data_IF_800114804624
#
_entry.id   IF_800114804624
#
_cell.length_a   1.000
_cell.length_b   1.000
_cell.length_c   1.000
_cell.angle_alpha   90.00
_cell.angle_beta   90.00
_cell.angle_gamma   90.00
#
_symmetry.space_group_name_H-M   'P 1'
#
loop_
_entity.id
_entity.type
_entity.pdbx_description
1 polymer ?
#
# COMPACT_ATOMS: atom_id res chain seq x y z
N UNK A 1 -8.95 -15.62 22.03
CA UNK A 1 -9.50 -14.79 20.94
C UNK A 1 -8.73 -15.23 19.40
N UNK A 2 -9.10 -14.71 18.31
CA UNK A 2 -8.56 -15.43 17.42
C UNK A 2 -8.00 -13.81 16.42
N UNK A 3 -6.85 -14.18 16.56
CA UNK A 3 -5.96 -12.93 15.77
C UNK A 3 -5.71 -13.05 13.85
N UNK A 4 -6.43 -14.15 13.67
CA UNK A 4 -6.40 -14.64 12.23
C UNK A 4 -7.57 -13.31 11.46
N UNK A 5 -8.54 -12.67 12.18
CA UNK A 5 -9.27 -11.77 11.87
C UNK A 5 -9.02 -10.78 11.36
N UNK A 6 -7.99 -10.38 11.78
CA UNK A 6 -7.09 -9.31 11.12
C UNK A 6 -6.80 -9.32 10.01
N UNK A 7 -6.59 -10.18 9.12
CA UNK A 7 -6.30 -10.65 7.44
C UNK A 7 -7.69 -10.44 6.81
N UNK A 8 -8.61 -9.89 7.49
CA UNK A 8 -10.13 -9.82 6.86
C UNK A 8 -10.05 -8.35 6.50
N UNK A 9 -9.19 -7.15 7.07
CA UNK A 9 -9.64 -5.73 7.16
C UNK A 9 -8.90 -5.75 5.91
N UNK A 10 -9.91 -4.71 5.12
CA UNK A 10 -9.03 -4.20 4.05
C UNK A 10 -8.10 -2.92 3.90
N UNK A 11 -6.89 -2.94 3.19
CA UNK A 11 -6.12 -1.58 3.09
C UNK A 11 -5.72 -1.22 1.87
N UNK A 12 -5.35 -0.19 1.92
CA UNK A 12 -4.00 0.61 0.91
C UNK A 12 -3.03 0.36 1.06
N UNK A 13 -2.30 0.57 0.05
CA UNK A 13 -0.41 0.29 0.15
C UNK A 13 -0.49 1.94 -0.10
N UNK A 14 0.61 2.34 1.09
CA UNK A 14 1.11 3.48 0.56
C UNK A 14 2.84 3.79 0.42
N UNK A 15 3.22 4.87 0.54
CA UNK A 15 4.75 5.45 0.64
C UNK A 15 4.69 6.66 1.44
N UNK A 16 5.04 5.95 3.04
CA UNK A 16 5.12 7.02 3.73
C UNK A 16 5.80 7.55 3.81
N UNK A 17 6.71 9.06 3.18
CA UNK A 17 7.70 9.86 2.93
C UNK A 17 7.88 11.21 4.44
N UNK A 18 9.33 11.06 4.51
CA UNK A 18 9.74 12.79 4.96
C UNK A 18 10.92 12.70 4.75
N UNK A 19 11.23 13.49 5.77
CA UNK A 19 12.76 14.40 5.36
C UNK A 19 13.36 14.82 6.41
N UNK A 20 14.52 14.68 6.84
CA UNK A 20 16.01 15.37 7.52
C UNK A 20 16.89 15.79 7.43
N UNK A 21 17.42 17.11 7.40
CA UNK A 21 18.35 17.50 6.80
C UNK A 21 19.03 17.39 5.16
N UNK A 22 17.03 18.02 4.69
CA UNK A 22 17.66 17.67 3.00
C UNK A 22 17.75 16.38 2.54
N UNK A 23 17.81 15.73 3.34
CA UNK A 23 17.28 14.30 3.22
C UNK A 23 16.20 12.85 3.38
N UNK A 24 15.90 12.58 2.04
CA UNK A 24 14.56 12.59 2.08
C UNK A 24 14.54 10.83 2.98
N UNK A 25 13.64 10.45 3.60
CA UNK A 25 12.91 8.80 3.61
C UNK A 25 11.84 8.54 3.70
N UNK A 26 11.85 6.96 3.57
CA UNK A 26 10.36 6.79 3.71
C UNK A 26 10.15 5.11 3.97
N UNK A 27 8.70 4.91 3.80
CA UNK A 27 8.96 3.37 4.76
C UNK A 27 7.06 3.12 4.01
N UNK A 28 6.77 1.96 3.61
CA UNK A 28 5.62 1.14 2.92
C UNK A 28 4.59 1.25 4.22
N UNK A 29 3.35 1.55 4.00
CA UNK A 29 2.42 1.21 5.17
C UNK A 29 1.20 1.28 4.27
N UNK A 30 0.64 0.12 5.32
CA UNK A 30 -1.07 -0.08 4.68
C UNK A 30 -1.83 0.66 5.96
N UNK A 31 -1.57 0.62 6.82
CA UNK A 31 -2.28 1.34 8.14
C UNK A 31 -2.73 2.91 7.57
N UNK A 32 -3.48 3.16 6.79
CA UNK A 32 -3.64 4.93 6.62
C UNK A 32 -4.79 4.76 6.35
N UNK A 33 -5.89 5.80 6.78
CA UNK A 33 -7.00 6.50 6.45
C UNK A 33 -7.64 7.44 6.60
N UNK A 34 -8.55 8.46 5.72
CA UNK A 34 -9.17 9.62 6.50
C UNK A 34 -10.05 9.14 7.08
N UNK A 35 -9.90 9.92 7.99
CA UNK A 35 -10.06 10.16 9.36
C UNK A 35 -11.36 11.69 9.71
N UNK A 36 -11.28 13.27 8.66
CA UNK A 36 -11.83 14.09 8.27
C UNK A 36 -11.63 14.65 7.10
N UNK A 37 -12.59 15.49 7.07
CA UNK A 37 -12.80 16.67 5.42
C UNK A 37 -12.28 17.90 6.40
N UNK A 38 -13.28 18.24 7.57
CA UNK A 38 -12.96 19.82 7.73
C UNK A 38 -12.56 19.88 9.15
N UNK A 39 -10.92 20.00 9.33
CA UNK A 39 -9.93 19.99 7.93
C UNK A 39 -9.64 18.62 7.96
N UNK A 40 -8.82 18.41 6.70
CA UNK A 40 -8.45 17.41 5.71
C UNK A 40 -7.57 16.71 7.02
N UNK A 41 -7.95 15.57 7.39
CA UNK A 41 -6.92 14.99 8.34
C UNK A 41 -6.95 13.23 7.73
N UNK A 42 -5.63 12.95 8.17
CA UNK A 42 -5.48 11.35 7.50
C UNK A 42 -5.09 10.90 9.05
N UNK A 43 -5.10 9.63 9.32
CA UNK A 43 -4.44 8.77 10.38
C UNK A 43 -3.24 7.63 9.92
N UNK A 44 -2.26 7.27 10.10
CA UNK A 44 -1.08 6.74 9.81
C UNK A 44 -0.19 6.12 10.71
N UNK A 45 -0.55 4.60 10.93
CA UNK A 45 0.12 4.33 12.17
C UNK A 45 1.73 3.37 11.80
N UNK A 46 2.63 3.96 12.24
CA UNK A 46 3.94 3.82 11.87
C UNK A 46 4.83 3.30 13.32
N UNK A 47 5.79 1.99 12.74
CA UNK A 47 6.16 1.39 13.72
C UNK A 47 7.16 2.18 14.48
N UNK A 48 7.74 2.01 16.05
CA UNK A 48 8.97 2.77 16.20
C UNK A 48 10.09 2.79 15.66
N UNK A 49 10.29 1.24 15.07
CA UNK A 49 11.52 0.47 14.49
C UNK A 49 11.69 1.17 12.85
N UNK A 50 11.01 1.94 12.52
CA UNK A 50 10.80 2.47 10.91
C UNK A 50 11.30 3.61 11.42
N UNK A 51 12.67 4.11 10.88
CA UNK A 51 13.59 5.48 11.05
C UNK A 51 12.76 6.48 10.44
N UNK A 52 11.74 6.38 9.20
CA UNK A 52 10.17 7.16 9.07
C UNK A 52 9.97 7.68 10.22
N UNK A 53 9.50 7.08 10.78
CA UNK A 53 8.83 7.51 12.59
C UNK A 53 9.32 8.47 13.03
N UNK A 54 10.35 8.17 13.40
CA UNK A 54 11.72 9.42 14.35
C UNK A 54 11.90 10.69 13.28
N UNK A 55 11.69 10.16 12.16
CA UNK A 55 12.20 11.65 11.22
C UNK A 55 10.84 12.49 10.97
N UNK A 56 9.38 11.75 11.06
CA UNK A 56 7.94 12.59 10.91
C UNK A 56 8.18 13.54 12.87
N UNK A 57 8.58 12.96 13.78
CA UNK A 57 8.26 13.61 14.94
C UNK A 57 9.05 14.44 14.93
N UNK A 58 10.36 14.25 14.58
CA UNK A 58 11.73 15.40 14.20
C UNK A 58 11.02 16.23 13.40
N UNK A 59 10.37 16.32 12.09
CA UNK A 59 10.26 17.47 11.08
C UNK A 59 9.07 17.93 11.44
N UNK A 60 8.08 17.21 12.20
CA UNK A 60 6.63 17.27 11.78
C UNK A 60 6.07 17.39 10.50
N UNK A 61 6.28 17.24 9.27
CA UNK A 61 5.99 16.83 8.16
C UNK A 61 6.24 15.67 7.54
N UNK A 62 5.01 14.84 6.61
CA UNK A 62 5.23 13.67 5.94
C UNK A 62 4.51 13.69 4.43
N UNK A 63 4.92 13.16 3.54
CA UNK A 63 4.15 12.97 2.56
C UNK A 63 3.45 11.24 2.25
N UNK A 64 2.42 11.30 1.91
CA UNK A 64 1.56 10.10 1.59
C UNK A 64 1.26 9.55 0.32
N UNK A 65 2.15 8.53 -0.49
CA UNK A 65 2.38 8.70 -1.75
C UNK A 65 1.06 7.40 -1.78
N UNK A 66 0.11 7.64 -2.53
CA UNK A 66 -0.75 6.58 -3.16
C UNK A 66 -0.40 5.34 -3.95
N UNK A 67 0.17 4.31 -3.81
CA UNK A 67 0.57 3.33 -4.21
C UNK A 67 -0.18 2.62 -5.72
N UNK A 68 0.29 2.63 -6.89
CA UNK A 68 -0.79 2.41 -7.74
C UNK A 68 -0.25 0.53 -7.65
N UNK A 69 -1.00 -0.14 -8.25
CA UNK A 69 -1.13 -1.58 -8.87
C UNK A 69 0.21 -2.12 -9.41
N UNK A 70 0.45 -1.00 -10.73
CA UNK A 70 1.69 -0.58 -11.54
C UNK A 70 2.73 -0.19 -10.90
N UNK A 71 2.92 -0.07 -9.41
CA UNK A 71 4.14 0.19 -8.77
C UNK A 71 5.21 -1.10 -9.06
N UNK A 72 6.59 -0.41 -9.62
CA UNK A 72 7.22 -1.39 -9.10
C UNK A 72 7.54 -2.28 -7.68
N UNK A 73 8.44 -3.72 -8.28
CA UNK A 73 8.59 -4.47 -6.75
C UNK A 73 9.47 -4.03 -6.26
N UNK A 74 10.81 -3.04 -6.97
CA UNK A 74 11.77 -2.99 -6.13
C UNK A 74 11.42 -1.28 -5.45
N UNK A 75 10.63 -0.71 -5.95
CA UNK A 75 10.16 0.40 -4.55
C UNK A 75 9.63 -0.40 -3.39
N UNK A 76 8.43 -1.22 -3.46
CA UNK A 76 8.26 -1.92 -2.61
C UNK A 76 9.51 -2.54 -1.75
N UNK A 77 10.35 -3.00 -2.03
CA UNK A 77 11.06 -4.01 -1.47
C UNK A 77 12.60 -2.78 -0.92
N UNK A 78 12.55 -1.79 -1.80
CA UNK A 78 13.56 -0.67 -0.88
C UNK A 78 13.14 -0.41 0.30
N UNK A 79 11.97 0.24 0.31
CA UNK A 79 10.75 0.91 1.27
C UNK A 79 10.34 0.03 2.52
N UNK A 80 9.95 -1.31 1.90
CA UNK A 80 9.58 -2.51 2.71
C UNK A 80 10.43 -2.79 3.82
N UNK A 81 11.53 -3.19 3.20
CA UNK A 81 12.57 -4.27 3.82
C UNK A 81 14.06 -3.71 4.36
N UNK A 82 14.34 -2.26 3.96
CA UNK A 82 15.63 -1.61 4.21
C UNK A 82 15.10 -0.18 4.42
N UNK A 83 16.07 0.12 6.24
CA UNK A 83 15.94 1.41 7.00
C UNK A 83 16.20 2.27 6.23
N UNK A 84 15.86 3.27 6.32
CA UNK A 84 16.28 5.17 6.10
C UNK A 84 17.50 5.03 7.00
N UNK A 85 17.82 4.56 7.71
CA UNK A 85 18.97 4.87 8.90
C UNK A 85 19.89 4.18 8.52
N UNK A 86 20.35 3.55 7.55
CA UNK A 86 21.75 2.77 7.06
C UNK A 86 21.48 2.76 5.18
N UNK A 87 20.83 3.13 5.37
CA UNK A 87 20.40 3.19 3.57
C UNK A 87 20.15 4.31 2.77
N UNK A 88 20.43 5.00 1.67
CA UNK A 88 19.64 6.18 0.95
C UNK A 88 19.08 5.45 0.27
N UNK A 89 17.35 5.31 0.91
CA UNK A 89 16.89 4.34 -0.92
C UNK A 89 16.25 5.15 -1.68
N UNK A 90 15.91 6.57 -1.50
CA UNK A 90 15.93 7.64 -2.58
C UNK A 90 17.35 7.88 -3.60
N UNK A 91 18.63 7.27 -3.43
CA UNK A 91 19.14 7.44 -4.45
C UNK A 91 18.80 6.05 -5.78
N UNK A 92 18.00 4.99 -5.88
CA UNK A 92 17.58 4.55 -6.46
C UNK A 92 16.52 4.52 -7.26
N UNK A 93 15.79 5.20 -6.38
CA UNK A 93 14.10 5.62 -7.06
C UNK A 93 14.06 6.99 -6.95
N UNK A 94 13.47 7.10 -8.68
CA UNK A 94 13.35 8.50 -8.78
C UNK A 94 11.93 9.24 -7.66
N UNK A 95 12.19 10.50 -7.54
CA UNK A 95 11.88 11.20 -6.77
C UNK A 95 11.10 12.84 -7.39
N UNK A 96 10.29 13.40 -7.08
CA UNK A 96 10.26 14.90 -7.05
C UNK A 96 10.05 15.47 -5.51
N UNK A 97 11.24 16.64 -5.58
CA UNK A 97 11.08 17.10 -3.82
C UNK A 97 10.20 18.32 -3.87
N UNK A 98 8.99 18.38 -3.29
CA UNK A 98 8.24 19.58 -3.31
C UNK A 98 8.89 20.89 -2.45
N UNK A 99 7.90 21.52 -2.48
CA UNK A 99 8.48 22.77 -2.06
C UNK A 99 8.80 23.11 -0.27
N UNK A 100 7.94 21.86 0.11
CA UNK A 100 8.68 21.70 1.50
C UNK A 100 9.56 20.70 1.56
N UNK A 101 10.46 19.88 0.90
CA UNK A 101 11.29 19.18 0.75
C UNK A 101 10.99 17.80 0.91
N UNK A 102 9.25 17.41 1.04
CA UNK A 102 9.13 15.89 0.98
C UNK A 102 9.21 15.08 -0.43
N UNK A 103 9.60 14.15 -0.20
CA UNK A 103 9.68 13.08 -1.11
C UNK A 103 8.23 13.12 -1.67
N UNK A 104 8.04 13.04 -3.02
CA UNK A 104 6.84 12.53 -3.76
C UNK A 104 7.19 11.40 -4.68
N UNK A 105 6.82 10.29 -5.00
CA UNK A 105 7.23 9.61 -6.29
C UNK A 105 6.95 10.04 -7.61
N UNK A 106 7.55 10.12 -8.79
CA UNK A 106 7.12 10.34 -9.95
C UNK A 106 6.79 9.27 -10.90
N UNK A 107 6.52 8.32 -10.26
CA UNK A 107 5.52 7.22 -11.14
C UNK A 107 4.88 6.31 -10.40
N UNK A 108 4.36 5.63 -10.48
CA UNK A 108 3.82 4.56 -10.27
C UNK A 108 2.65 4.73 -8.67
N UNK A 109 1.94 5.74 -9.08
CA UNK A 109 1.77 5.94 -8.03
C UNK A 109 0.14 6.91 -8.16
N UNK A 110 -0.68 7.13 -7.91
CA UNK A 110 -2.08 7.16 -7.80
C UNK A 110 -2.74 9.19 -7.65
N UNK A 111 -1.99 9.77 -6.46
CA UNK A 111 -2.21 10.93 -6.34
C UNK A 111 -0.94 10.69 -5.23
N UNK A 112 -1.01 12.25 -3.87
CA UNK A 112 -0.27 12.33 -3.04
C UNK A 112 -0.64 13.28 -2.08
N UNK A 113 -0.37 13.70 -0.80
CA UNK A 113 -0.59 14.15 0.24
C UNK A 113 0.43 14.69 0.66
N UNK A 114 0.80 15.92 0.91
CA UNK A 114 1.67 16.83 1.99
C UNK A 114 1.14 17.55 3.20
N UNK A 115 1.62 16.59 4.84
CA UNK A 115 0.91 17.19 5.58
C UNK A 115 1.85 17.12 6.42
N UNK A 116 0.90 18.25 7.72
CA UNK A 116 1.78 18.83 8.66
C UNK A 116 1.29 17.38 9.91
N UNK A 117 1.99 17.18 11.29
CA UNK A 117 1.78 16.87 12.36
C UNK A 117 0.62 17.35 12.81
N UNK A 118 -0.42 16.98 13.20
CA UNK A 118 -1.41 17.89 13.69
C UNK A 118 -1.45 17.19 15.86
N UNK A 119 -1.21 15.76 15.47
CA UNK A 119 -1.36 14.85 16.79
C UNK A 119 -0.72 14.00 16.59
N UNK A 120 -0.56 13.58 17.83
CA UNK A 120 0.34 11.90 18.10
C UNK A 120 -0.04 11.14 19.02
N UNK A 121 -0.69 10.01 18.61
CA UNK A 121 -1.05 9.09 20.11
C UNK A 121 0.23 8.07 19.82
N UNK A 122 0.81 7.84 21.27
CA UNK A 122 1.62 6.80 21.23
C UNK A 122 1.04 5.56 21.44
N UNK A 123 1.17 4.23 21.00
CA UNK A 123 0.99 3.03 21.26
C UNK A 123 2.18 2.43 21.84
N UNK A 124 2.35 0.93 22.64
CA UNK A 124 3.43 0.31 22.70
C UNK A 124 4.89 0.18 21.50
N UNK A 125 4.42 -0.35 20.74
CA UNK A 125 5.32 -0.05 19.75
C UNK A 125 5.13 0.47 18.28
N UNK A 126 4.09 1.38 18.04
CA UNK A 126 3.31 2.49 16.88
C UNK A 126 3.19 3.49 17.33
N UNK A 127 3.49 4.83 16.45
CA UNK A 127 3.12 5.60 16.98
C UNK A 127 1.83 5.86 15.62
N UNK A 128 0.83 6.38 16.23
CA UNK A 128 -0.45 7.10 15.41
C UNK A 128 0.04 8.23 15.35
N UNK A 129 -0.24 8.56 13.76
CA UNK A 129 -0.24 10.09 13.53
C UNK A 129 -0.86 10.69 12.95
N UNK A 130 -1.67 11.69 13.17
CA UNK A 130 -2.63 12.57 12.80
C UNK A 130 -2.70 13.38 12.18
N UNK A 131 -2.44 13.49 10.91
CA UNK A 131 -2.07 14.70 9.27
C UNK A 131 -2.74 15.28 9.05
N UNK A 132 -2.53 16.41 9.14
CA UNK A 132 -3.76 17.13 8.51
C UNK A 132 -3.05 17.73 7.55
N UNK A 133 -3.56 17.57 6.49
CA UNK A 133 -3.40 17.79 4.66
C UNK A 133 -3.05 19.06 4.60
N UNK A 134 -1.83 19.59 3.50
CA UNK A 134 -2.05 21.48 3.58
C UNK A 134 -2.15 21.08 2.19
N UNK A 135 -1.19 20.06 1.28
CA UNK A 135 -1.49 20.01 -0.33
C UNK A 135 -1.73 19.25 -0.85
N UNK A 136 -1.76 18.74 -1.65
CA UNK A 136 -2.42 16.91 -2.62
C UNK A 136 -2.79 17.49 -3.95
N UNK A 137 -2.39 16.62 -4.71
CA UNK A 137 -2.67 16.03 -5.41
C UNK A 137 -2.82 14.48 -6.53
N UNK A 138 -3.66 14.42 -7.79
CA UNK A 138 -4.05 13.20 -8.21
C UNK A 138 -3.91 13.17 -9.64
N UNK A 139 -2.00 12.05 -9.69
CA UNK A 139 -2.10 12.00 -11.14
C UNK A 139 -2.80 11.14 -11.87
N UNK A 140 -3.40 11.97 -12.75
CA UNK A 140 -3.57 10.92 -14.28
C UNK A 140 -5.17 10.36 -14.00
N UNK A 141 -5.55 9.64 -15.23
CA UNK A 141 -6.72 8.81 -15.23
C UNK A 141 -6.76 7.98 -14.94
N UNK A 142 -7.18 7.46 -14.06
CA UNK A 142 -7.72 6.63 -13.62
C UNK A 142 -6.82 5.34 -13.14
N UNK A 143 -5.64 5.30 -12.71
CA UNK A 143 -4.47 4.01 -12.14
C UNK A 143 -5.22 3.68 -11.04
N UNK A 144 -5.59 2.22 -10.99
CA UNK A 144 -5.76 1.25 -9.93
C UNK A 144 -5.13 1.67 -8.83
N UNK A 145 -5.52 2.28 -7.90
CA UNK A 145 -4.92 1.79 -6.33
C UNK A 145 -4.96 0.25 -6.15
N UNK A 146 -3.48 0.13 -5.01
CA UNK A 146 -3.12 -0.96 -5.15
C UNK A 146 -3.54 -0.94 -3.70
N UNK A 147 -4.34 -2.15 -3.37
CA UNK A 147 -5.05 -2.76 -1.94
C UNK A 147 -3.91 -3.58 -1.37
N UNK A 148 -3.90 -3.96 0.29
CA UNK A 148 -2.82 -4.75 0.38
C UNK A 148 -3.09 -6.43 0.16
N UNK A 149 -4.66 -6.81 -0.10
CA UNK A 149 -4.76 -8.07 -0.44
C UNK A 149 -4.77 -8.18 -2.24
N UNK A 150 -4.32 -7.18 -2.61
CA UNK A 150 -3.79 -7.18 -4.22
C UNK A 150 -2.42 -7.49 -3.96
N UNK A 151 -1.75 -6.98 -3.32
CA UNK A 151 -0.23 -7.14 -2.72
C UNK A 151 0.14 -7.95 -2.27
N UNK A 152 -0.90 -9.22 -1.86
CA UNK A 152 -0.79 -10.81 -1.12
C UNK A 152 -0.76 -11.54 -2.28
N UNK A 153 -2.05 -11.57 -2.97
CA UNK A 153 -2.18 -12.84 -3.69
C UNK A 153 -1.99 -11.98 -5.91
N UNK A 154 -1.40 -11.33 -5.80
CA UNK A 154 -0.96 -10.80 -7.24
C UNK A 154 0.31 -10.60 -7.04
N UNK A 155 0.92 -10.13 -6.22
CA UNK A 155 2.18 -9.33 -6.56
C UNK A 155 3.05 -10.47 -5.58
N UNK A 156 2.41 -11.55 -4.65
CA UNK A 156 3.03 -12.60 -4.04
C UNK A 156 3.86 -11.45 -3.25
N UNK A 157 4.23 -10.46 -2.85
CA UNK A 157 4.89 -9.57 -2.15
C UNK A 157 5.06 -10.04 -0.01
N UNK A 158 6.28 -10.31 0.20
CA UNK A 158 6.30 -10.74 1.52
C UNK A 158 5.54 -9.66 2.37
N UNK A 159 5.76 -9.92 3.75
CA UNK A 159 5.26 -8.45 4.53
C UNK A 159 6.67 -8.03 5.40
N UNK A 160 6.67 -7.01 5.07
CA UNK A 160 7.89 -6.40 6.33
C UNK A 160 7.56 -6.53 7.39
N UNK A 161 9.11 -6.64 8.12
CA UNK A 161 9.10 -6.80 9.26
C UNK A 161 8.57 -6.15 10.47
N UNK A 162 8.47 -4.69 9.91
CA UNK A 162 7.51 -3.60 10.81
C UNK A 162 5.95 -3.31 10.67
N UNK A 163 5.49 -4.21 9.47
CA UNK A 163 4.03 -4.15 9.72
C UNK A 163 3.28 -4.64 10.75
N UNK A 164 2.01 -4.41 10.97
CA UNK A 164 1.43 -5.37 12.06
C UNK A 164 1.03 -6.34 11.68
N UNK A 165 0.94 -6.80 10.02
CA UNK A 165 0.50 -7.98 10.19
C UNK A 165 1.56 -8.93 9.76
N UNK A 166 3.03 -8.62 10.27
CA UNK A 166 4.05 -9.55 10.58
C UNK A 166 4.22 -9.86 11.77
N UNK A 167 3.96 -9.66 12.40
CA UNK A 167 3.54 -10.47 14.49
C UNK A 167 2.36 -11.27 14.28
N UNK A 168 1.51 -11.08 13.15
CA UNK A 168 -0.03 -12.15 13.03
C UNK A 168 0.79 -13.91 13.32
N UNK A 169 0.59 -14.51 13.57
CA UNK A 169 0.89 -16.63 13.49
C UNK A 169 0.72 -16.49 12.26
N UNK A 170 1.05 -17.08 11.17
CA UNK A 170 1.27 -17.45 9.48
C UNK A 170 0.38 -17.99 10.23
N UNK A 171 -0.89 -18.47 9.63
CA UNK A 171 -1.59 -19.79 9.27
C UNK A 171 -1.30 -20.84 8.76
N UNK A 172 -0.97 -21.80 9.68
CA UNK A 172 -0.25 -22.94 9.19
C UNK A 172 -0.95 -23.60 8.49
N UNK A 173 -1.50 -23.25 7.07
CA UNK A 173 -1.78 -23.49 5.80
C UNK A 173 -2.52 -22.25 5.39
N UNK A 174 -1.58 -21.77 4.81
CA UNK A 174 -1.98 -20.54 4.02
C UNK A 174 -3.26 -20.11 3.56
N UNK A 175 -3.66 -19.45 3.42
CA UNK A 175 -5.40 -19.22 2.81
C UNK A 175 -5.27 -20.13 1.68
N UNK A 176 -6.64 -21.45 1.79
CA UNK A 176 -6.75 -22.25 0.78
C UNK A 176 -6.48 -21.66 -0.64
N UNK A 177 -5.80 -22.41 -1.65
CA UNK A 177 -6.28 -21.26 -2.75
C UNK A 177 -7.46 -21.18 -3.00
N UNK A 178 -7.90 -20.28 -3.42
CA UNK A 178 -9.48 -20.56 -3.58
C UNK A 178 -9.52 -21.05 -5.38
N UNK A 179 -10.69 -21.59 -5.58
CA UNK A 179 -10.90 -22.52 -6.49
C UNK A 179 -10.10 -21.20 -7.97
N UNK A 180 -9.64 -22.08 -8.46
CA UNK A 180 -8.77 -21.82 -9.57
C UNK A 180 -9.79 -21.86 -11.00
N UNK A 181 -10.15 -20.35 -11.39
CA UNK A 181 -11.08 -20.09 -12.38
C UNK A 181 -10.32 -19.80 -13.73
N UNK A 182 -11.10 -20.92 -14.63
CA UNK A 182 -10.53 -20.96 -16.16
C UNK A 182 -11.25 -21.05 -17.36
N UNK A 183 -10.52 -19.97 -18.01
CA UNK A 183 -11.82 -19.81 -19.42
C UNK A 183 -11.89 -20.95 -20.07
N UNK A 184 -13.03 -21.95 -20.30
CA UNK A 184 -13.07 -22.94 -20.85
C UNK A 184 -12.62 -22.91 -22.58
N UNK A 185 -13.31 -21.36 -23.02
CA UNK A 185 -12.74 -21.56 -24.20
C UNK A 185 -11.56 -21.03 -24.78
N UNK A 186 -10.61 -20.34 -23.99
CA UNK A 186 -9.51 -20.29 -24.33
C UNK A 186 -7.98 -20.50 -23.23
N UNK A 187 -8.96 -21.16 -22.23
CA UNK A 187 -7.48 -21.81 -21.11
C UNK A 187 -7.05 -20.73 -20.42
N UNK A 188 -7.53 -19.08 -20.07
CA UNK A 188 -6.98 -18.21 -19.23
C UNK A 188 -7.62 -18.40 -18.40
N UNK A 189 -6.59 -18.41 -17.04
CA UNK A 189 -6.66 -18.86 -15.73
C UNK A 189 -6.77 -17.09 -15.42
N UNK A 190 -7.82 -16.77 -14.62
CA UNK A 190 -8.26 -15.92 -13.88
C UNK A 190 -6.99 -15.48 -12.66
N UNK A 191 -6.23 -14.40 -12.57
CA UNK A 191 -5.47 -14.08 -11.45
C UNK A 191 -5.91 -13.26 -10.24
N UNK A 192 -7.46 -13.10 -9.96
CA UNK A 192 -8.07 -12.55 -9.23
C UNK A 192 -7.69 -10.74 -9.18
N UNK A 193 -6.85 -10.37 -10.65
CA UNK A 193 -6.29 -9.29 -10.90
C UNK A 193 -7.62 -7.92 -10.65
N UNK A 194 -8.57 -8.24 -10.67
CA UNK A 194 -10.05 -7.10 -10.80
C UNK A 194 -10.33 -7.76 -9.50
N UNK A 195 -10.08 -8.48 -8.08
CA UNK A 195 -10.82 -9.22 -7.35
C UNK A 195 -11.32 -10.41 -7.14
N UNK A 196 -11.49 -11.26 -6.78
CA UNK A 196 -12.25 -12.31 -6.11
C UNK A 196 -13.23 -12.39 -7.69
N UNK A 197 -12.94 -13.59 -8.20
CA UNK A 197 -13.76 -14.02 -9.62
C UNK A 197 -15.22 -14.06 -9.06
N UNK A 198 -15.78 -14.10 -8.20
CA UNK A 198 -17.23 -14.13 -7.87
C UNK A 198 -18.22 -13.03 -7.53
N UNK A 199 -17.24 -12.19 -7.45
CA UNK A 199 -17.36 -10.53 -7.17
C UNK A 199 -17.24 -9.95 -8.78
N UNK A 200 -16.93 -10.24 -9.56
CA UNK A 200 -16.80 -9.74 -10.81
C UNK A 200 -18.12 -9.18 -11.36
N UNK A 201 -18.53 -8.20 -12.24
CA UNK A 201 -19.61 -7.64 -12.87
C UNK A 201 -20.24 -8.95 -13.91
N UNK A 202 -21.51 -9.10 -14.13
CA UNK A 202 -22.09 -10.04 -14.70
C UNK A 202 -21.74 -10.05 -15.92
N UNK A 203 -21.61 -8.71 -16.74
CA UNK A 203 -20.80 -8.22 -17.88
C UNK A 203 -19.47 -8.63 -18.06
N UNK A 204 -18.63 -8.83 -17.08
CA UNK A 204 -17.26 -8.80 -17.12
C UNK A 204 -16.53 -10.32 -18.43
N UNK A 205 -16.13 -9.56 -19.43
CA UNK A 205 -15.52 -10.78 -19.77
C UNK A 205 -14.41 -10.99 -20.44
N UNK A 206 -13.72 -12.28 -20.37
CA UNK A 206 -12.53 -12.97 -20.41
C UNK A 206 -11.82 -11.69 -21.33
N UNK A 207 -10.66 -11.21 -20.88
CA UNK A 207 -9.58 -10.87 -21.17
C UNK A 207 -8.90 -11.33 -22.61
N UNK A 208 -8.64 -12.52 -22.59
CA UNK A 208 -8.50 -13.11 -23.86
C UNK A 208 -9.13 -13.35 -25.09
N UNK A 209 -10.27 -13.90 -25.14
CA UNK A 209 -11.18 -13.98 -25.91
C UNK A 209 -12.23 -13.17 -25.72
N UNK A 210 -12.85 -12.63 -25.26
CA UNK A 210 -13.80 -12.23 -24.88
C UNK A 210 -15.40 -12.84 -25.03
N UNK A 211 -14.74 -13.95 -23.99
CA UNK A 211 -15.97 -14.88 -23.21
C UNK A 211 -16.47 -14.20 -22.46
N UNK A 212 -18.10 -14.61 -22.38
CA UNK A 212 -18.53 -13.79 -20.90
C UNK A 212 -18.37 -14.77 -19.69
N UNK A 213 -17.91 -14.29 -18.70
CA UNK A 213 -17.91 -14.72 -17.10
C UNK A 213 -18.52 -16.11 -17.04
N UNK A 214 -19.64 -16.10 -17.70
CA UNK A 214 -20.13 -17.76 -17.29
C UNK A 214 -19.46 -18.89 -18.00
N UNK A 215 -18.75 -18.67 -18.61
CA UNK A 215 -17.51 -19.78 -19.58
C UNK A 215 -16.54 -19.87 -18.53
N UNK A 216 -16.18 -19.54 -17.44
CA UNK A 216 -15.19 -19.73 -16.45
C UNK A 216 -15.68 -21.39 -15.53
N UNK A 217 -15.00 -21.97 -15.63
CA UNK A 217 -15.07 -23.12 -14.47
C UNK A 217 -13.98 -23.51 -13.68
N UNK A 218 -14.50 -23.72 -12.65
CA UNK A 218 -13.40 -23.87 -11.49
C UNK A 218 -12.75 -25.65 -11.60
N UNK A 219 -11.22 -25.05 -11.81
CA UNK A 219 -10.06 -26.11 -12.07
C UNK A 219 -10.09 -26.72 -10.47
N UNK A 220 -10.18 -27.66 -10.20
CA UNK A 220 -9.76 -28.88 -9.07
C UNK A 220 -8.26 -29.16 -9.37
#
# INVERSE_FOLDING_TARGET
MNLSTFFDMTYGMFLLGSVKDGKPTGCIVNTAVQISNKPPLLSVSVSHNNYTNSVIKESGLASVNILAQGVSMDVIRTFGFQSGRDTDKFASVPYIQTADGLPVLEDGICGWFECKVRNTVELPEYTLFILEVFECDRLGDRVAPMTYAYYQMVKKGGVPKNAPAHTLPEEEGGRPAGPKYVCSVCGYEYDNYQGPFEFLPPDWKCPRCGAPKSAFVIKT
#
